data_IF_064804367031
#
_entry.id   IF_064804367031
#
_cell.length_a   1.000
_cell.length_b   1.000
_cell.length_c   1.000
_cell.angle_alpha   90.00
_cell.angle_beta   90.00
_cell.angle_gamma   90.00
#
_symmetry.space_group_name_H-M   'P 1'
#
loop_
_entity.id
_entity.type
_entity.pdbx_description
1 polymer ?
#
# COMPACT_ATOMS: atom_id res chain seq x y z
N UNK A 1 53.86 14.08 -7.29
CA UNK A 1 54.05 14.92 -8.46
C UNK A 1 53.28 14.35 -9.69
N UNK A 2 51.96 14.39 -9.12
CA UNK A 2 51.20 13.87 -10.71
C UNK A 2 51.07 15.15 -11.87
N UNK A 3 51.55 14.36 -12.89
CA UNK A 3 52.10 14.75 -14.39
C UNK A 3 50.99 15.65 -14.46
N UNK A 4 50.80 16.93 -14.40
CA UNK A 4 49.67 18.05 -15.04
C UNK A 4 49.17 16.82 -16.11
N UNK A 5 49.36 16.67 -17.31
CA UNK A 5 49.20 15.62 -17.94
C UNK A 5 48.08 15.08 -17.80
N UNK A 6 48.22 13.84 -16.77
CA UNK A 6 47.19 12.87 -16.16
C UNK A 6 45.99 13.48 -15.58
N UNK A 7 46.35 14.98 -14.91
CA UNK A 7 44.99 15.44 -14.45
C UNK A 7 43.76 16.67 -15.57
N UNK A 8 44.96 16.35 -16.65
CA UNK A 8 43.61 17.01 -17.76
C UNK A 8 43.38 15.75 -18.87
N UNK A 9 43.65 14.64 -18.83
CA UNK A 9 43.05 13.39 -19.32
C UNK A 9 42.00 13.08 -18.30
N UNK A 10 42.13 13.03 -17.29
CA UNK A 10 40.96 12.73 -16.58
C UNK A 10 39.85 13.62 -16.26
N UNK A 11 39.92 14.59 -16.19
CA UNK A 11 39.09 15.54 -16.50
C UNK A 11 38.18 15.50 -18.09
N UNK A 12 39.23 15.71 -19.08
CA UNK A 12 38.57 15.17 -20.36
C UNK A 12 38.09 14.25 -20.53
N UNK A 13 38.26 12.84 -20.42
CA UNK A 13 37.80 11.55 -20.06
C UNK A 13 36.21 12.08 -19.84
N UNK A 14 36.13 12.19 -18.19
CA UNK A 14 34.94 12.55 -17.46
C UNK A 14 34.20 13.64 -18.07
N UNK A 15 34.66 14.49 -18.37
CA UNK A 15 33.92 15.38 -19.64
C UNK A 15 33.18 14.61 -20.47
N UNK A 16 34.08 13.88 -21.56
CA UNK A 16 33.66 13.32 -23.22
C UNK A 16 32.33 12.07 -21.95
N UNK A 17 32.51 11.43 -21.38
CA UNK A 17 31.82 10.84 -20.06
C UNK A 17 30.23 11.37 -20.55
N UNK A 18 30.37 12.72 -19.68
CA UNK A 18 28.80 13.61 -18.99
C UNK A 18 28.31 14.57 -20.10
N UNK A 19 28.94 14.56 -21.22
CA UNK A 19 29.08 14.98 -22.79
C UNK A 19 27.91 13.66 -23.59
N UNK A 20 28.88 13.02 -23.92
CA UNK A 20 27.83 11.39 -24.15
C UNK A 20 26.66 11.06 -23.30
N UNK A 21 26.83 11.42 -22.07
CA UNK A 21 25.00 10.94 -21.30
C UNK A 21 24.32 12.15 -21.64
N UNK A 22 24.73 13.57 -21.94
CA UNK A 22 23.97 14.34 -22.40
C UNK A 22 23.58 14.93 -23.61
N UNK A 23 24.67 14.04 -24.70
CA UNK A 23 23.79 14.68 -25.94
C UNK A 23 23.51 13.34 -26.73
N UNK A 24 23.51 12.24 -25.54
CA UNK A 24 23.06 10.82 -26.33
C UNK A 24 21.41 11.38 -26.46
N UNK A 25 20.91 11.08 -27.54
CA UNK A 25 19.04 10.81 -28.35
C UNK A 25 18.76 10.67 -27.54
N UNK A 26 17.95 11.10 -26.86
CA UNK A 26 16.43 10.72 -25.84
C UNK A 26 15.35 10.24 -26.86
N UNK A 27 15.72 9.96 -28.28
CA UNK A 27 15.29 9.74 -29.48
C UNK A 27 15.42 8.29 -29.67
N UNK A 28 14.80 7.48 -28.90
CA UNK A 28 14.19 5.92 -28.98
C UNK A 28 13.82 5.33 -27.73
N UNK A 29 12.56 6.25 -27.73
CA UNK A 29 11.64 5.71 -27.27
C UNK A 29 10.17 6.65 -28.22
N UNK A 30 9.84 5.73 -29.18
CA UNK A 30 9.13 6.22 -29.94
C UNK A 30 8.00 6.77 -29.49
N UNK A 31 7.59 8.00 -29.35
CA UNK A 31 6.09 8.51 -29.57
C UNK A 31 6.00 8.71 -30.83
N UNK A 32 5.26 7.47 -31.11
CA UNK A 32 3.55 7.71 -31.31
C UNK A 32 2.58 8.07 -30.38
N UNK A 33 2.45 9.41 -30.48
CA UNK A 33 1.52 9.95 -29.58
C UNK A 33 0.00 9.56 -30.06
N UNK A 34 -0.29 8.07 -29.86
CA UNK A 34 -1.55 7.65 -29.82
C UNK A 34 -1.82 7.99 -28.64
N UNK A 35 -2.79 9.13 -29.08
CA UNK A 35 -3.78 9.71 -27.73
C UNK A 35 -4.96 8.34 -27.88
N UNK A 36 -4.42 7.94 -26.38
CA UNK A 36 -5.10 6.68 -25.86
C UNK A 36 -6.56 7.20 -25.41
N UNK A 37 -7.51 7.57 -26.49
CA UNK A 37 -9.14 7.99 -25.97
C UNK A 37 -9.59 6.63 -25.07
N UNK A 38 -9.44 6.99 -24.21
CA UNK A 38 -9.82 6.25 -22.63
C UNK A 38 -11.60 6.39 -22.82
N UNK A 39 -11.78 5.44 -24.08
CA UNK A 39 -13.58 5.33 -23.92
C UNK A 39 -13.67 4.49 -22.60
N UNK A 40 -14.59 5.49 -21.72
CA UNK A 40 -14.90 5.24 -20.38
C UNK A 40 -15.59 3.99 -19.59
N UNK A 41 -14.83 3.21 -19.17
CA UNK A 41 -14.90 2.11 -18.72
C UNK A 41 -16.30 1.68 -18.50
N UNK A 42 -16.31 0.55 -18.25
CA UNK A 42 -18.17 0.13 -18.30
C UNK A 42 -17.83 -1.15 -17.03
N UNK A 43 -18.39 -0.79 -15.63
CA UNK A 43 -18.57 -1.38 -14.42
C UNK A 43 -18.75 -3.12 -14.96
N UNK A 44 -18.30 -3.89 -14.94
CA UNK A 44 -18.65 -5.60 -14.70
C UNK A 44 -19.83 -5.95 -13.87
N UNK A 45 -20.78 -6.73 -13.72
CA UNK A 45 -21.43 -7.17 -12.97
C UNK A 45 -20.56 -8.25 -11.72
N UNK A 46 -19.94 -7.33 -10.98
CA UNK A 46 -18.84 -8.22 -9.80
C UNK A 46 -19.57 -7.56 -8.29
N UNK A 47 -19.00 -8.61 -7.71
CA UNK A 47 -18.85 -7.71 -6.38
C UNK A 47 -19.01 -6.58 -5.60
N UNK A 48 -17.61 -6.30 -6.23
CA UNK A 48 -16.46 -4.83 -6.15
C UNK A 48 -17.68 -3.77 -6.57
N UNK A 49 -18.09 -3.98 -8.00
CA UNK A 49 -18.90 -2.92 -8.18
C UNK A 49 -20.60 -2.88 -7.72
N UNK A 50 -21.15 -4.04 -6.93
CA UNK A 50 -22.10 -4.48 -6.32
C UNK A 50 -22.33 -3.74 -5.03
N UNK A 51 -20.40 -3.29 -4.49
CA UNK A 51 -20.11 -3.08 -3.00
C UNK A 51 -20.74 -4.33 -2.16
N UNK A 52 -20.87 -5.29 -2.45
CA UNK A 52 -20.94 -6.55 -1.85
C UNK A 52 -19.60 -7.33 -0.97
N UNK A 53 -19.45 -7.28 0.11
CA UNK A 53 -18.16 -7.71 0.85
C UNK A 53 -18.43 -9.14 -0.19
N UNK A 54 -17.15 -10.36 -0.08
CA UNK A 54 -17.08 -11.32 0.09
C UNK A 54 -17.19 -12.23 1.24
N UNK A 55 -18.66 -12.79 1.05
CA UNK A 55 -18.35 -13.92 2.75
C UNK A 55 -17.73 -14.50 2.56
N UNK A 56 -17.04 -15.10 2.24
CA UNK A 56 -15.28 -15.75 2.06
C UNK A 56 -14.29 -15.09 1.74
N UNK A 57 -14.14 -14.08 2.91
CA UNK A 57 -13.13 -13.30 2.82
C UNK A 57 -11.73 -14.01 2.78
N UNK A 58 -11.38 -14.89 3.80
CA UNK A 58 -10.67 -15.92 4.27
C UNK A 58 -10.20 -16.37 2.81
N UNK A 59 -11.28 -17.23 2.01
CA UNK A 59 -11.01 -17.56 0.64
C UNK A 59 -10.51 -16.66 -0.15
N UNK A 60 -11.06 -15.55 -0.63
CA UNK A 60 -10.77 -14.24 -1.54
C UNK A 60 -9.51 -13.41 -1.53
N UNK A 61 -8.38 -13.98 0.26
CA UNK A 61 -7.36 -13.90 0.38
C UNK A 61 -6.52 -14.45 -0.13
N UNK A 62 -6.82 -16.03 -0.08
CA UNK A 62 -6.23 -17.13 -0.75
C UNK A 62 -5.99 -16.96 -2.31
N UNK A 63 -6.95 -16.87 -2.88
CA UNK A 63 -7.57 -17.15 -4.02
C UNK A 63 -6.36 -15.80 -4.66
N UNK A 64 -6.78 -14.52 -4.37
CA UNK A 64 -5.74 -13.59 -5.19
C UNK A 64 -4.03 -13.36 -4.41
N UNK A 65 -4.19 -13.33 -3.43
CA UNK A 65 -2.91 -13.18 -2.80
C UNK A 65 -1.87 -15.21 -2.97
N UNK A 66 -2.56 -15.94 -3.05
CA UNK A 66 -1.88 -17.72 -3.17
C UNK A 66 -2.00 -17.96 -1.73
N UNK A 67 -1.80 -17.56 -0.88
CA UNK A 67 -2.03 -18.48 0.86
C UNK A 67 -3.00 -16.86 1.69
N UNK A 68 -2.93 -17.21 3.00
CA UNK A 68 -3.40 -16.39 3.83
C UNK A 68 -2.78 -16.45 5.22
N UNK A 69 -2.06 -15.43 5.24
CA UNK A 69 -0.72 -15.02 6.18
C UNK A 69 -1.36 -14.43 7.33
N UNK A 70 -0.38 -13.54 8.44
CA UNK A 70 -0.70 -12.78 9.11
C UNK A 70 -0.82 -11.45 9.08
N UNK A 71 0.09 -11.08 7.68
CA UNK A 71 0.15 -9.67 7.17
C UNK A 71 -1.17 -9.14 6.65
N UNK A 72 -1.72 -10.18 6.04
CA UNK A 72 -2.66 -9.53 4.64
C UNK A 72 -4.23 -10.22 5.73
N UNK A 73 -4.09 -11.14 6.92
CA UNK A 73 -5.29 -10.89 7.95
C UNK A 73 -5.33 -9.63 8.56
N UNK A 74 -3.94 -8.95 9.10
CA UNK A 74 -3.91 -7.87 9.62
C UNK A 74 -4.03 -6.45 8.81
N UNK A 75 -4.00 -6.52 7.93
CA UNK A 75 -4.83 -5.70 6.52
C UNK A 75 -6.27 -5.47 6.44
N UNK A 76 -6.63 -6.76 6.20
CA UNK A 76 -8.27 -7.09 6.36
C UNK A 76 -8.86 -6.24 7.32
N UNK A 77 -8.36 -6.62 8.33
CA UNK A 77 -8.86 -6.33 9.88
C UNK A 77 -8.88 -4.92 9.76
N UNK A 78 -7.78 -4.17 9.32
CA UNK A 78 -7.81 -2.78 9.42
C UNK A 78 -9.04 -2.43 8.99
N UNK A 79 -8.75 -2.58 7.64
CA UNK A 79 -9.65 -2.41 6.52
C UNK A 79 -11.42 -2.55 7.17
N UNK A 80 -11.71 -3.46 7.44
CA UNK A 80 -12.99 -3.61 8.08
C UNK A 80 -13.35 -2.49 9.20
N UNK A 81 -12.32 -2.89 10.14
CA UNK A 81 -12.43 -1.37 11.28
C UNK A 81 -12.34 0.12 10.61
N UNK A 82 -11.62 0.38 9.47
CA UNK A 82 -12.14 1.91 8.60
C UNK A 82 -13.19 1.48 7.80
N UNK A 83 -13.93 0.47 7.33
CA UNK A 83 -15.27 0.71 7.52
C UNK A 83 -16.41 1.02 8.03
N UNK A 84 -16.04 0.64 9.10
CA UNK A 84 -16.80 1.00 10.40
C UNK A 84 -16.82 2.15 10.81
N UNK A 85 -15.50 2.00 11.52
CA UNK A 85 -14.99 3.61 12.20
C UNK A 85 -15.70 4.91 10.86
N UNK A 86 -15.91 4.86 9.73
CA UNK A 86 -15.82 6.04 8.91
C UNK A 86 -17.72 6.03 8.44
N UNK A 87 -18.17 5.12 8.92
CA UNK A 87 -19.68 4.56 7.98
C UNK A 87 -20.08 4.53 7.03
N UNK A 88 -19.24 3.92 6.07
CA UNK A 88 -18.73 3.43 4.71
C UNK A 88 -18.78 1.87 4.28
N UNK A 89 -19.19 1.55 3.00
CA UNK A 89 -19.65 0.42 2.78
C UNK A 89 -18.41 -0.28 1.86
N UNK A 90 -18.24 -1.62 1.99
CA UNK A 90 -17.25 -2.18 1.49
C UNK A 90 -17.38 -1.97 -0.36
N UNK A 91 -16.41 -1.84 -0.95
CA UNK A 91 -16.55 -1.68 -2.17
C UNK A 91 -17.28 -0.23 -2.88
N UNK A 92 -16.98 0.43 -1.99
CA UNK A 92 -17.54 1.70 -2.45
C UNK A 92 -16.62 2.87 -2.98
N UNK A 93 -15.32 2.45 -2.52
CA UNK A 93 -14.11 3.16 -2.91
C UNK A 93 -13.69 4.98 -3.04
N UNK A 94 -14.72 4.69 -1.79
CA UNK A 94 -14.69 6.19 -1.09
C UNK A 94 -13.42 6.34 -0.61
N UNK A 95 -12.74 5.18 -0.10
CA UNK A 95 -11.40 5.93 0.76
C UNK A 95 -10.68 6.03 0.02
N UNK A 96 -9.64 6.90 1.04
CA UNK A 96 -8.17 6.98 0.37
C UNK A 96 -7.17 6.06 1.83
N UNK A 97 -6.34 5.83 1.10
CA UNK A 97 -5.42 4.68 2.17
C UNK A 97 -3.97 4.52 1.75
N UNK A 98 -3.34 5.17 2.84
CA UNK A 98 -1.95 5.15 2.47
C UNK A 98 -1.32 3.79 3.81
N UNK A 99 -1.16 3.06 3.14
CA UNK A 99 -0.37 1.45 4.07
C UNK A 99 1.24 2.21 4.14
N UNK A 100 1.46 2.48 5.09
CA UNK A 100 3.59 3.03 5.44
C UNK A 100 3.69 1.00 5.85
N UNK A 101 4.46 0.86 4.98
CA UNK A 101 5.67 -0.43 5.58
C UNK A 101 6.56 -0.55 4.86
N UNK A 102 7.71 -1.15 5.76
CA UNK A 102 9.01 -1.71 4.64
C UNK A 102 8.34 -2.05 3.48
N UNK A 103 8.92 -1.86 2.49
CA UNK A 103 8.55 -2.34 1.07
C UNK A 103 9.15 -3.37 0.51
N UNK A 104 9.06 -4.62 1.21
CA UNK A 104 9.38 -6.04 1.12
C UNK A 104 8.43 -7.14 1.77
N UNK A 105 8.49 -8.53 1.41
CA UNK A 105 7.55 -9.04 2.13
C UNK A 105 8.06 -9.90 3.25
N UNK A 106 7.45 -10.18 4.35
CA UNK A 106 5.68 -10.06 4.92
C UNK A 106 4.71 -8.68 4.64
N UNK A 107 5.63 -7.74 4.88
CA UNK A 107 5.40 -6.50 5.58
C UNK A 107 4.09 -6.02 4.48
N UNK A 108 4.68 -6.15 3.31
CA UNK A 108 3.62 -5.47 2.14
C UNK A 108 2.88 -6.35 1.55
N UNK A 109 2.19 -7.48 2.30
CA UNK A 109 1.17 -8.34 2.28
C UNK A 109 -0.06 -7.83 2.90
N UNK A 110 0.17 -6.80 3.92
CA UNK A 110 -1.16 -6.04 4.32
C UNK A 110 -1.86 -5.28 3.16
N UNK A 111 -1.14 -4.82 2.63
CA UNK A 111 -2.03 -4.22 1.20
C UNK A 111 -2.89 -5.18 0.54
N UNK A 112 -3.15 -6.31 0.53
CA UNK A 112 -3.90 -7.10 0.03
C UNK A 112 -4.94 -7.20 0.79
N UNK A 113 -4.59 -7.80 2.02
CA UNK A 113 -5.36 -7.57 3.28
C UNK A 113 -6.36 -6.40 2.81
N UNK A 114 -5.59 -5.49 3.17
CA UNK A 114 -6.43 -3.83 2.80
C UNK A 114 -7.19 -4.04 1.65
N UNK A 115 -7.02 -4.49 0.43
CA UNK A 115 -7.81 -4.47 -0.75
C UNK A 115 -9.09 -5.34 -0.47
N UNK A 116 -8.75 -6.21 0.19
CA UNK A 116 -10.12 -7.75 0.69
C UNK A 116 -10.82 -7.03 1.26
N UNK A 117 -10.44 -5.99 2.20
CA UNK A 117 -10.77 -5.73 3.73
C UNK A 117 -11.94 -4.57 3.50
N UNK A 118 -11.36 -3.61 2.51
CA UNK A 118 -12.29 -3.01 2.00
C UNK A 118 -12.98 -2.34 0.42
N UNK A 119 -12.35 -3.22 -0.20
CA UNK A 119 -12.94 -3.49 -1.42
C UNK A 119 -12.48 -2.47 -2.53
N UNK A 120 -11.09 -1.41 -1.20
CA UNK A 120 -10.70 -0.27 -2.58
C UNK A 120 -9.08 -1.00 -3.38
N UNK A 121 -9.03 -0.57 -4.12
CA UNK A 121 -7.77 -1.45 -5.26
C UNK A 121 -6.42 -0.28 -5.56
N UNK A 122 -5.56 -0.91 -5.12
CA UNK A 122 -4.00 -0.38 -5.83
C UNK A 122 -4.23 0.57 -7.52
N UNK A 123 -4.86 -0.23 -8.05
CA UNK A 123 -4.92 0.28 -9.95
C UNK A 123 -5.99 1.43 -9.33
N UNK A 124 -7.21 1.71 -8.93
CA UNK A 124 -7.48 2.49 -8.83
C UNK A 124 -7.26 4.29 -7.48
N UNK A 125 -5.90 3.65 -7.16
CA UNK A 125 -5.33 4.63 -6.40
C UNK A 125 -5.76 4.89 -5.06
N UNK A 126 -6.46 4.08 -4.91
CA UNK A 126 -7.33 4.20 -3.58
C UNK A 126 -6.41 3.66 -2.80
N UNK A 127 -5.50 2.93 -2.70
CA UNK A 127 -4.37 2.36 -1.93
C UNK A 127 -3.10 2.44 -2.51
N UNK A 128 -2.39 3.25 -1.49
CA UNK A 128 -0.90 3.41 -1.95
C UNK A 128 -0.02 2.86 -0.77
N UNK A 129 1.22 2.05 -1.30
CA UNK A 129 2.11 1.92 -0.05
C UNK A 129 2.78 2.96 -0.26
N UNK A 130 3.51 3.55 1.20
CA UNK A 130 4.48 4.23 0.99
C UNK A 130 5.61 3.37 1.73
N UNK A 131 6.85 3.47 1.77
CA UNK A 131 8.56 2.99 2.71
C UNK A 131 8.65 3.62 3.60
N UNK A 132 8.84 2.11 4.86
CA UNK A 132 9.19 3.16 6.16
C UNK A 132 10.33 2.28 6.26
N UNK A 133 11.26 2.66 7.14
CA UNK A 133 12.62 1.88 7.76
C UNK A 133 12.61 0.66 8.55
N UNK A 134 11.39 0.83 9.43
CA UNK A 134 11.21 -0.56 10.41
C UNK A 134 10.07 -0.70 10.81
N UNK A 135 9.66 -1.82 12.07
CA UNK A 135 8.47 -1.73 12.07
C UNK A 135 7.71 -0.91 12.92
N UNK A 136 8.69 -0.25 13.69
CA UNK A 136 7.76 0.84 14.77
C UNK A 136 6.99 1.89 14.05
N UNK A 137 7.59 2.00 12.64
CA UNK A 137 6.66 2.81 11.86
C UNK A 137 5.97 2.47 11.16
N UNK A 138 5.36 1.43 10.77
CA UNK A 138 4.40 0.23 10.78
C UNK A 138 2.94 1.32 10.78
N UNK A 139 2.37 1.90 10.09
CA UNK A 139 0.85 2.36 10.41
C UNK A 139 0.08 2.39 9.16
N UNK A 140 -1.04 2.31 8.95
CA UNK A 140 -2.08 3.14 7.77
C UNK A 140 -3.20 4.35 8.26
N UNK A 141 -3.20 5.02 7.38
CA UNK A 141 -3.50 6.52 6.78
C UNK A 141 -4.81 6.26 6.45
N UNK A 142 -5.96 5.79 6.89
CA UNK A 142 -7.41 6.32 6.28
C UNK A 142 -8.35 7.74 6.26
N UNK A 143 -8.26 7.81 5.42
CA UNK A 143 -9.50 9.05 5.31
C UNK A 143 -10.81 8.47 3.90
N UNK A 144 -11.52 9.39 4.28
CA UNK A 144 -12.93 9.45 2.93
C UNK A 144 -12.63 10.59 2.04
N UNK A 145 -12.52 10.24 0.85
CA UNK A 145 -12.15 11.03 -0.36
C UNK A 145 -13.14 12.24 -0.40
N UNK A 146 -14.24 12.35 0.28
CA UNK A 146 -15.16 13.47 0.18
C UNK A 146 -14.70 14.52 1.36
N UNK A 147 -13.38 13.88 2.26
CA UNK A 147 -13.00 15.10 3.36
C UNK A 147 -13.83 14.41 4.59
N UNK A 148 -14.82 13.95 4.35
CA UNK A 148 -16.05 13.99 5.85
C UNK A 148 -15.30 12.57 7.09
N UNK A 149 -16.12 13.56 8.38
CA UNK A 149 -15.40 12.59 9.48
C UNK A 149 -13.75 13.01 9.63
N UNK A 150 -12.80 11.86 10.31
CA UNK A 150 -11.36 12.09 10.78
C UNK A 150 -10.69 11.13 9.85
N UNK A 151 -9.71 11.67 9.90
CA UNK A 151 -8.49 10.88 9.43
C UNK A 151 -8.10 9.86 10.72
N UNK A 152 -8.29 8.73 10.25
CA UNK A 152 -8.08 7.09 10.79
C UNK A 152 -6.47 7.03 10.95
N UNK A 153 -5.50 7.13 11.84
CA UNK A 153 -4.53 5.91 12.28
C UNK A 153 -4.40 4.95 12.48
N UNK A 154 -4.44 4.13 12.14
CA UNK A 154 -4.11 2.51 12.44
C UNK A 154 -2.65 2.25 12.50
N UNK A 155 -2.34 1.78 14.16
CA UNK A 155 -1.33 1.67 14.32
C UNK A 155 -0.53 0.13 15.11
N UNK A 156 -0.53 -0.85 14.47
CA UNK A 156 -0.77 -2.26 14.52
C UNK A 156 0.63 -2.39 16.26
N UNK A 157 0.20 -3.05 17.04
CA UNK A 157 0.67 -3.04 18.10
C UNK A 157 2.12 -3.89 18.47
N UNK A 158 3.39 -3.25 18.66
CA UNK A 158 4.38 -3.56 18.45
C UNK A 158 4.55 -4.89 19.14
N UNK A 159 4.14 -5.28 19.58
CA UNK A 159 3.88 -6.77 20.68
C UNK A 159 3.59 -7.66 19.36
N UNK A 160 2.34 -7.48 18.93
CA UNK A 160 1.96 -8.13 18.01
C UNK A 160 2.48 -8.16 16.50
N UNK A 161 3.38 -7.17 15.67
CA UNK A 161 4.26 -6.91 14.96
C UNK A 161 5.05 -7.89 14.97
N UNK A 162 6.12 -7.90 16.07
CA UNK A 162 7.08 -9.64 16.53
C UNK A 162 6.56 -10.44 16.32
N UNK A 163 5.36 -10.77 16.65
CA UNK A 163 5.00 -12.25 16.55
C UNK A 163 4.68 -12.37 15.45
N UNK A 164 4.25 -11.86 14.34
CA UNK A 164 4.26 -12.07 13.06
C UNK A 164 5.67 -11.92 12.26
N UNK A 165 6.65 -11.28 12.69
CA UNK A 165 7.51 -10.34 11.32
C UNK A 165 7.97 -11.36 10.51
N UNK A 166 8.36 -12.82 11.07
CA UNK A 166 9.14 -13.63 10.33
C UNK A 166 8.68 -15.23 10.18
N UNK A 167 7.21 -15.71 10.55
CA UNK A 167 6.70 -16.58 10.96
C UNK A 167 7.32 -17.77 10.24
N UNK A 168 7.28 -19.13 10.81
CA UNK A 168 7.58 -20.44 9.94
C UNK A 168 6.42 -20.53 8.91
N UNK A 169 6.54 -21.35 7.25
CA UNK A 169 5.26 -21.65 7.02
C UNK A 169 4.50 -22.49 7.65
N UNK A 170 5.03 -23.56 8.45
CA UNK A 170 3.59 -23.67 9.32
C UNK A 170 2.82 -23.51 10.16
N UNK A 171 3.13 -22.31 10.94
CA UNK A 171 2.92 -21.11 11.69
C UNK A 171 1.83 -20.50 11.19
N UNK A 172 1.94 -20.05 9.72
CA UNK A 172 1.12 -19.10 8.88
C UNK A 172 -0.02 -19.08 9.73
N UNK A 173 -1.29 -20.48 8.97
CA UNK A 173 -2.55 -20.80 9.36
C UNK A 173 -3.13 -20.34 10.94
N UNK A 174 -1.89 -20.71 11.80
CA UNK A 174 -2.12 -20.30 13.18
C UNK A 174 -2.35 -18.92 13.44
N UNK A 175 -0.99 -18.10 13.13
CA UNK A 175 -1.17 -17.26 13.32
C UNK A 175 -2.52 -16.29 12.93
N UNK A 176 -2.95 -16.54 11.06
CA UNK A 176 -3.67 -16.05 10.49
C UNK A 176 -5.13 -16.30 11.03
N UNK A 177 -5.27 -17.48 12.09
CA UNK A 177 -6.32 -17.57 13.10
C UNK A 177 -6.49 -16.74 14.57
N UNK A 178 -5.32 -16.73 14.86
CA UNK A 178 -5.40 -15.81 15.55
C UNK A 178 -5.15 -14.45 16.17
N UNK A 179 -4.43 -13.84 14.40
CA UNK A 179 -4.94 -12.35 13.57
C UNK A 179 -6.44 -12.26 14.12
N UNK A 180 -7.07 -13.12 13.22
CA UNK A 180 -8.78 -12.87 13.25
C UNK A 180 -9.35 -13.11 13.93
N UNK A 181 -9.21 -13.81 15.02
CA UNK A 181 -9.83 -13.58 16.63
C UNK A 181 -9.38 -12.80 17.89
N UNK A 182 -8.20 -12.14 17.41
CA UNK A 182 -7.97 -11.50 18.61
C UNK A 182 -8.62 -10.11 18.91
N UNK A 183 -8.38 -9.67 20.26
CA UNK A 183 -9.19 -8.82 20.33
C UNK A 183 -8.27 -7.49 20.02
N UNK A 184 -9.16 -6.21 18.94
CA UNK A 184 -9.07 -5.41 18.37
C UNK A 184 -7.79 -4.46 19.29
N UNK A 185 -7.82 -4.20 20.34
CA UNK A 185 -6.73 -3.51 20.88
C UNK A 185 -5.49 -4.14 21.24
N UNK A 186 -5.34 -5.25 21.00
CA UNK A 186 -4.07 -6.02 21.21
C UNK A 186 -3.42 -6.38 19.97
N UNK A 187 -4.20 -5.80 18.59
CA UNK A 187 -3.52 -5.98 17.23
C UNK A 187 -3.15 -4.93 16.46
N UNK A 188 -3.99 -3.49 16.91
CA UNK A 188 -4.09 -2.12 16.23
C UNK A 188 -4.74 -1.12 17.78
N UNK A 189 -3.97 -0.17 17.54
CA UNK A 189 -4.64 1.09 17.83
C UNK A 189 -5.33 1.65 17.00
N UNK A 190 -6.29 2.45 16.93
CA UNK A 190 -7.01 3.17 15.81
C UNK A 190 -7.15 5.00 16.68
N UNK A 191 -5.88 6.28 16.22
CA UNK A 191 -6.40 7.37 16.65
C UNK A 191 -6.72 8.06 15.82
N UNK A 192 -7.80 8.96 15.90
CA UNK A 192 -8.62 9.78 15.21
C UNK A 192 -8.14 11.20 15.29
N UNK A 193 -7.88 11.58 14.25
CA UNK A 193 -7.18 13.41 13.58
C UNK A 193 -8.35 13.54 12.52
N UNK A 194 -9.34 14.76 13.90
CA UNK A 194 -10.09 15.71 13.30
C UNK A 194 -9.80 16.64 12.76
N UNK A 195 -10.00 17.27 11.54
CA UNK A 195 -9.25 18.35 10.69
C UNK A 195 -10.38 19.39 11.53
N UNK A 196 -9.73 20.53 12.48
CA UNK A 196 -10.29 21.71 12.82
C UNK A 196 -10.11 22.04 11.55
N UNK A 197 -11.28 23.22 11.15
CA UNK A 197 -11.95 24.00 9.85
C UNK A 197 -10.92 25.15 10.72
N UNK A 198 -9.69 25.39 9.88
CA UNK A 198 -8.25 26.29 10.40
C UNK A 198 -7.58 26.26 9.16
N UNK A 199 -8.62 27.64 8.03
CA UNK A 199 -8.05 28.31 7.07
C UNK A 199 -7.86 27.72 5.67
N UNK A 200 -8.94 28.25 5.38
CA UNK A 200 -8.99 29.04 3.74
C UNK A 200 -8.08 29.86 3.58
#
# INVERSE_FOLDING_TARGET
MIKKASLILVLLVMCGLVICILTYPRYVLGSSEEEHHFVGAVGGDNAYNRGQAPEDWWGEIKRMHGHVGPWNVLGWRIGQAALRELDTKWGRHELDIICYVPIKTPHSCMADGLVIGTGNTIGRLDIRLAEVACLDLIHVCIQRKDGTGPVLIFKPRPAYLRHIDAPKPEELEKLSRECSTMKESDVFEIQRITTSNTQR
#
